data_IF_515009835578
#
_entry.id   IF_515009835578
#
_cell.length_a   1.000
_cell.length_b   1.000
_cell.length_c   1.000
_cell.angle_alpha   90.00
_cell.angle_beta   90.00
_cell.angle_gamma   90.00
#
_symmetry.space_group_name_H-M   'P 1'
#
loop_
_entity.id
_entity.type
_entity.pdbx_description
1 polymer ?
#
# COMPACT_ATOMS: atom_id res chain seq x y z
N UNK A 1 -17.07 -4.87 10.48
CA UNK A 1 -16.13 -4.46 10.82
C UNK A 1 -16.12 -3.26 11.37
N UNK A 2 -15.27 -2.69 12.29
CA UNK A 2 -14.85 -1.40 12.71
C UNK A 2 -13.31 -1.13 12.32
N UNK A 3 -13.11 0.31 12.06
CA UNK A 3 -11.86 0.81 11.62
C UNK A 3 -10.84 -0.03 12.94
N UNK A 4 -10.82 0.37 14.51
CA UNK A 4 -10.29 0.29 15.16
C UNK A 4 -9.86 -1.40 15.24
N UNK A 5 -10.41 -2.40 14.81
CA UNK A 5 -10.28 -3.08 14.52
C UNK A 5 -9.08 -3.90 13.64
N UNK A 6 -9.14 -3.31 12.71
CA UNK A 6 -8.30 -3.10 11.50
C UNK A 6 -6.36 -2.17 11.99
N UNK A 7 -6.61 -0.92 12.44
CA UNK A 7 -5.75 -0.33 13.15
C UNK A 7 -5.06 -1.69 14.00
N UNK A 8 -6.02 -2.34 14.94
CA UNK A 8 -5.16 -2.81 16.44
C UNK A 8 -4.74 -4.25 15.79
N UNK A 9 -5.36 -5.14 14.57
CA UNK A 9 -4.53 -5.98 14.28
C UNK A 9 -3.44 -5.62 13.36
N UNK A 10 -3.26 -4.41 12.66
CA UNK A 10 -2.24 -4.49 12.04
C UNK A 10 -1.16 -3.69 12.88
N UNK A 11 -1.40 -2.69 14.01
CA UNK A 11 -0.50 -2.32 14.50
C UNK A 11 0.08 -2.55 16.09
N UNK A 12 -0.67 -3.51 16.48
CA UNK A 12 -0.69 -4.10 18.12
C UNK A 12 -0.61 -5.70 17.66
N UNK A 13 -1.43 -5.89 16.90
CA UNK A 13 -1.52 -7.68 17.15
C UNK A 13 -0.72 -8.50 16.24
N UNK A 14 0.21 -7.70 15.21
CA UNK A 14 1.35 -8.12 14.28
C UNK A 14 2.60 -7.11 14.27
N UNK A 15 3.76 -7.98 13.92
CA UNK A 15 4.74 -7.87 13.72
C UNK A 15 5.35 -6.84 12.97
N UNK A 16 6.39 -5.74 12.82
CA UNK A 16 6.77 -5.69 11.93
C UNK A 16 7.34 -6.79 10.51
N UNK A 17 7.78 -7.86 11.50
CA UNK A 17 8.39 -8.94 10.62
C UNK A 17 7.22 -9.57 9.16
N UNK A 18 6.13 -9.96 9.67
CA UNK A 18 4.70 -10.07 9.67
C UNK A 18 4.24 -8.84 8.58
N UNK A 19 4.63 -7.77 8.46
CA UNK A 19 3.93 -6.86 7.21
C UNK A 19 4.40 -7.05 6.30
N UNK A 20 5.49 -7.22 5.94
CA UNK A 20 6.58 -7.64 4.83
C UNK A 20 7.09 -9.06 4.67
N UNK A 21 7.17 -10.09 5.15
CA UNK A 21 7.80 -11.36 5.21
C UNK A 21 6.10 -12.71 3.81
N UNK A 22 6.16 -12.96 3.42
CA UNK A 22 5.41 -13.99 2.73
C UNK A 22 5.29 -14.81 3.91
N UNK A 23 4.01 -15.05 4.83
CA UNK A 23 3.84 -16.23 5.83
C UNK A 23 2.03 -16.53 4.93
N UNK A 24 1.69 -17.75 4.72
CA UNK A 24 0.64 -18.52 4.18
C UNK A 24 -0.27 -18.34 5.25
N UNK A 25 -0.16 -18.28 6.78
CA UNK A 25 -0.82 -18.99 7.90
C UNK A 25 -1.23 -17.25 7.99
N UNK A 26 -0.19 -16.23 8.40
CA UNK A 26 -1.07 -15.03 8.68
C UNK A 26 -1.40 -14.33 7.30
N UNK A 27 -1.52 -14.71 6.16
CA UNK A 27 -2.21 -14.12 4.83
C UNK A 27 -3.97 -15.07 5.12
N UNK A 28 -3.96 -16.23 5.63
CA UNK A 28 -5.30 -16.84 5.38
C UNK A 28 -5.53 -15.98 6.76
N UNK A 29 -5.08 -15.87 7.58
CA UNK A 29 -6.06 -15.08 8.76
C UNK A 29 -5.92 -13.41 8.79
N UNK A 30 -5.59 -12.84 8.01
CA UNK A 30 -6.19 -11.52 7.37
C UNK A 30 -7.03 -11.80 6.35
N UNK A 31 -6.95 -12.98 5.29
CA UNK A 31 -8.15 -12.92 4.90
C UNK A 31 -9.55 -13.62 5.09
N UNK A 32 -9.38 -14.22 6.11
CA UNK A 32 -10.88 -14.70 7.15
C UNK A 32 -11.29 -13.52 7.77
N UNK A 33 -10.50 -12.94 8.22
CA UNK A 33 -10.72 -11.98 9.32
C UNK A 33 -11.29 -10.30 8.53
N UNK A 34 -10.48 -9.82 7.64
CA UNK A 34 -10.61 -8.42 6.91
C UNK A 34 -11.19 -9.17 5.42
N UNK A 35 -11.63 -9.74 4.33
CA UNK A 35 -12.50 -10.09 3.35
C UNK A 35 -13.59 -9.30 3.41
N UNK A 36 -14.28 -9.09 4.35
CA UNK A 36 -15.54 -8.44 4.46
C UNK A 36 -15.70 -6.97 4.16
N UNK A 37 -14.60 -6.93 5.20
CA UNK A 37 -14.07 -5.51 5.35
C UNK A 37 -13.63 -4.97 3.90
N UNK A 38 -12.90 -5.80 2.84
CA UNK A 38 -12.74 -5.17 2.47
C UNK A 38 -13.60 -5.22 1.25
N UNK A 39 -14.15 -6.06 1.33
CA UNK A 39 -15.43 -5.99 -0.06
C UNK A 39 -16.86 -4.21 0.39
N UNK A 40 -16.87 -4.47 1.94
CA UNK A 40 -17.61 -2.72 2.06
C UNK A 40 -16.70 -2.00 1.94
N UNK A 41 -15.60 -1.64 1.85
CA UNK A 41 -14.84 -0.51 1.50
C UNK A 41 -14.76 -0.36 -0.31
N UNK A 42 -14.99 -1.49 -1.06
CA UNK A 42 -14.89 -1.58 -2.23
C UNK A 42 -16.58 -1.12 -2.61
N UNK A 43 -17.08 -1.26 -1.90
CA UNK A 43 -18.97 -1.15 -2.26
C UNK A 43 -19.61 0.34 -1.80
N UNK A 44 -18.10 1.19 -1.20
CA UNK A 44 -18.11 1.97 -0.63
C UNK A 44 -18.91 2.70 0.50
N UNK A 45 -19.56 1.50 1.44
CA UNK A 45 -20.52 1.21 2.20
C UNK A 45 -19.73 1.75 3.83
N UNK A 46 -18.34 2.07 3.89
CA UNK A 46 -17.54 2.33 5.12
C UNK A 46 -17.31 3.85 4.70
N UNK A 47 -18.15 4.88 4.60
CA UNK A 47 -17.86 6.43 4.10
C UNK A 47 -17.78 6.67 5.38
N UNK A 48 -18.26 6.26 6.41
CA UNK A 48 -17.99 6.86 8.13
C UNK A 48 -17.30 6.93 8.84
N UNK A 49 -15.90 6.06 8.32
CA UNK A 49 -14.99 5.54 8.56
C UNK A 49 -13.63 7.18 8.03
N UNK A 50 -14.14 7.76 6.98
CA UNK A 50 -13.53 9.31 6.68
C UNK A 50 -13.94 10.16 7.57
N UNK A 51 -14.07 9.71 8.90
CA UNK A 51 -14.81 11.57 9.93
C UNK A 51 -13.67 11.11 10.54
N UNK A 52 -12.36 10.25 10.73
CA UNK A 52 -11.62 10.02 11.84
C UNK A 52 -10.33 9.82 11.23
N UNK A 53 -9.27 10.39 11.28
CA UNK A 53 -7.51 10.28 10.49
C UNK A 53 -7.70 8.51 10.44
N UNK A 54 -7.72 7.65 11.75
CA UNK A 54 -7.50 6.33 12.05
C UNK A 54 -8.40 5.68 10.83
N UNK A 55 -9.57 6.18 11.19
CA UNK A 55 -10.65 5.51 10.12
C UNK A 55 -9.81 5.59 8.58
N UNK A 56 -9.66 6.58 8.04
CA UNK A 56 -9.19 7.06 6.98
C UNK A 56 -8.19 6.12 6.52
N UNK A 57 -7.21 5.48 7.85
CA UNK A 57 -6.28 5.08 7.37
C UNK A 57 -6.64 3.68 7.44
N UNK A 58 -7.34 3.04 8.07
CA UNK A 58 -7.96 1.95 7.90
C UNK A 58 -8.03 1.16 6.63
N UNK A 59 -9.13 2.04 5.86
CA UNK A 59 -9.62 2.05 4.47
C UNK A 59 -8.45 2.00 3.41
N UNK A 60 -6.97 2.75 3.79
CA UNK A 60 -6.22 2.55 3.10
C UNK A 60 -4.57 1.42 3.41
N UNK A 61 -5.28 1.03 4.65
CA UNK A 61 -4.57 -0.01 5.44
C UNK A 61 -5.47 -1.72 4.74
N UNK A 62 -6.39 -1.60 4.31
CA UNK A 62 -7.04 -2.75 3.98
C UNK A 62 -6.71 -3.06 2.47
N UNK A 63 -7.33 -1.72 1.47
CA UNK A 63 -6.85 -2.01 0.34
C UNK A 63 -5.66 -1.89 -0.21
N UNK A 64 -4.27 -1.33 0.74
CA UNK A 64 -2.61 -1.42 0.17
C UNK A 64 -2.55 -2.63 0.76
N UNK A 65 -2.17 -3.00 2.02
CA UNK A 65 -1.72 -3.75 2.86
C UNK A 65 -2.38 -4.93 2.47
N UNK A 66 -3.48 -5.35 2.83
CA UNK A 66 -4.23 -6.56 3.15
C UNK A 66 -4.28 -7.06 2.02
N UNK A 67 -4.79 -6.14 0.65
CA UNK A 67 -4.62 -6.76 -0.51
C UNK A 67 -3.90 -7.71 -0.87
N UNK A 68 -2.58 -7.41 -0.59
CA UNK A 68 -1.00 -8.20 -1.20
C UNK A 68 -1.13 -9.26 -0.11
N UNK A 69 -1.70 -9.21 0.65
CA UNK A 69 -1.65 -10.71 1.46
C UNK A 69 -2.86 -11.71 1.06
N UNK A 70 -3.93 -11.11 0.94
CA UNK A 70 -5.06 -11.78 0.97
C UNK A 70 -5.00 -12.40 -0.57
N UNK A 71 -4.50 -11.89 -1.42
CA UNK A 71 -4.68 -11.69 -2.92
C UNK A 71 -3.41 -12.20 -3.45
N UNK A 72 -2.62 -12.69 -2.73
CA UNK A 72 -1.00 -12.68 -3.17
C UNK A 72 -0.85 -13.84 -4.32
N UNK A 73 -0.17 -12.88 -5.46
CA UNK A 73 -0.01 -13.67 -6.81
C UNK A 73 -1.16 -13.74 -8.00
N UNK A 74 -1.58 -12.73 -6.83
CA UNK A 74 -2.70 -12.39 -7.72
C UNK A 74 -2.97 -11.16 -8.44
N UNK A 75 -3.98 -11.01 -9.88
CA UNK A 75 -4.03 -9.23 -9.85
C UNK A 75 -4.88 -8.49 -9.26
N UNK A 76 -5.64 -9.20 -7.86
CA UNK A 76 -6.47 -8.81 -7.07
C UNK A 76 -5.99 -7.79 -5.94
N UNK A 77 -4.56 -8.63 -5.62
CA UNK A 77 -3.91 -7.68 -5.06
C UNK A 77 -3.59 -6.55 -5.31
N UNK A 78 -3.21 -5.80 -6.17
CA UNK A 78 -3.43 -4.67 -7.30
C UNK A 78 -4.83 -3.73 -7.60
N UNK A 79 -5.70 -4.31 -7.40
CA UNK A 79 -6.91 -4.11 -8.20
C UNK A 79 -7.35 -2.61 -7.63
N UNK A 80 -7.33 -2.53 -6.39
CA UNK A 80 -7.78 -0.68 -5.61
C UNK A 80 -6.37 -0.11 -5.44
N UNK A 81 -4.98 -0.35 -5.75
CA UNK A 81 -4.33 0.32 -5.64
C UNK A 81 -4.46 2.06 -6.23
N UNK A 82 -5.30 1.93 -7.38
CA UNK A 82 -5.66 3.54 -7.45
C UNK A 82 -6.69 4.12 -6.17
N UNK A 83 -7.67 3.07 -6.16
CA UNK A 83 -8.38 3.78 -5.17
C UNK A 83 -7.73 4.07 -3.50
N UNK A 84 -6.79 3.36 -3.25
CA UNK A 84 -6.11 3.16 -1.55
C UNK A 84 -4.78 4.89 -2.12
N UNK A 85 -4.55 4.93 -2.96
CA UNK A 85 -3.87 6.12 -3.51
C UNK A 85 -4.71 7.55 -3.39
N UNK A 86 -6.39 7.53 -4.06
CA UNK A 86 -6.75 8.54 -3.90
C UNK A 86 -7.67 8.71 -2.29
N UNK A 87 -7.65 7.85 -1.75
CA UNK A 87 -7.66 7.84 -0.22
C UNK A 87 -7.38 8.56 0.21
N UNK A 88 -5.82 7.98 0.01
CA UNK A 88 -4.46 9.14 0.88
C UNK A 88 -4.05 10.12 0.38
N UNK A 89 -4.50 10.56 -1.04
CA UNK A 89 -4.06 12.10 -1.17
C UNK A 89 -5.49 13.22 -0.61
N UNK A 90 -6.33 12.44 -0.24
CA UNK A 90 -7.75 13.09 0.11
C UNK A 90 -7.32 13.29 1.67
N UNK A 91 -6.69 12.29 2.49
CA UNK A 91 -6.60 12.29 3.75
C UNK A 91 -5.26 13.52 4.11
N UNK A 92 -4.07 13.34 3.14
CA UNK A 92 -3.53 14.43 3.50
C UNK A 92 -3.43 15.69 2.87
N UNK A 93 -4.89 15.88 1.78
CA UNK A 93 -5.15 17.17 1.60
C UNK A 93 -5.84 18.10 2.52
N UNK A 94 -6.60 17.16 3.56
CA UNK A 94 -7.39 17.42 4.58
C UNK A 94 -6.50 17.66 5.97
N UNK A 95 -5.18 17.41 5.38
CA UNK A 95 -4.02 17.39 6.76
C UNK A 95 -4.33 16.24 8.19
N UNK A 96 -5.64 15.02 7.84
CA UNK A 96 -5.48 13.98 8.57
C UNK A 96 -4.50 13.10 8.58
N UNK A 97 -3.88 13.15 8.20
CA UNK A 97 -1.90 12.81 7.94
C UNK A 97 -1.53 13.08 9.21
N UNK A 98 -1.30 14.43 9.35
CA UNK A 98 -0.65 14.75 10.70
C UNK A 98 -1.22 14.49 11.78
N UNK A 99 -2.34 14.47 11.75
CA UNK A 99 -2.61 14.02 13.38
C UNK A 99 -2.90 12.62 13.76
N UNK A 100 -1.84 11.95 12.83
CA UNK A 100 -1.44 10.42 12.84
C UNK A 100 0.03 10.49 13.46
N UNK A 101 0.24 9.61 14.84
CA UNK A 101 1.61 9.62 14.83
C UNK A 101 2.34 8.96 13.81
N UNK A 102 3.69 9.28 13.52
CA UNK A 102 4.51 9.13 12.64
C UNK A 102 4.26 7.56 12.06
N UNK A 103 4.73 6.46 12.71
CA UNK A 103 4.51 4.67 12.34
C UNK A 103 3.46 4.84 12.08
N UNK A 104 1.89 5.13 12.12
CA UNK A 104 0.99 5.18 10.87
C UNK A 104 0.62 5.71 10.01
N UNK A 105 1.02 6.72 10.12
CA UNK A 105 1.18 8.03 8.68
C UNK A 105 2.12 6.85 7.80
N UNK A 106 3.28 6.46 7.89
CA UNK A 106 3.94 5.78 7.17
C UNK A 106 3.16 4.98 6.56
N UNK A 107 1.92 4.59 6.97
CA UNK A 107 1.27 3.70 5.98
C UNK A 107 0.25 3.94 5.54
N UNK A 108 -0.35 5.61 5.84
CA UNK A 108 -1.19 6.33 5.12
C UNK A 108 -0.25 6.53 3.53
N UNK A 109 0.98 6.69 3.43
CA UNK A 109 1.96 7.03 2.53
C UNK A 109 2.11 6.15 1.88
N UNK A 110 2.06 5.24 2.34
CA UNK A 110 2.66 3.99 1.24
C UNK A 110 1.98 3.52 -0.33
N UNK A 111 0.86 4.00 -0.42
CA UNK A 111 -0.21 3.74 -1.43
C UNK A 111 0.65 4.72 -2.95
N UNK A 112 1.14 6.24 -2.38
CA UNK A 112 2.18 6.63 -3.22
C UNK A 112 3.15 6.17 -3.53
N UNK A 113 4.02 5.08 -3.05
CA UNK A 113 4.97 4.20 -3.69
C UNK A 113 4.91 3.54 -3.97
N UNK A 114 3.55 2.77 -3.91
CA UNK A 114 2.90 1.35 -5.21
C UNK A 114 2.47 1.96 -6.06
N UNK A 115 2.34 3.38 -6.55
CA UNK A 115 1.60 3.74 -7.44
C UNK A 115 2.71 4.01 -8.39
N UNK A 116 1.78 3.81 -9.68
CA UNK A 116 2.72 3.46 -11.23
C UNK A 116 2.45 4.63 -12.01
N UNK A 117 2.96 6.10 -10.95
CA UNK A 117 2.34 7.50 -11.05
C UNK A 117 3.34 8.28 -11.14
N UNK A 118 4.73 8.62 -11.85
CA UNK A 118 5.80 9.35 -11.47
C UNK A 118 5.41 10.47 -10.62
N UNK A 119 4.26 11.26 -10.71
CA UNK A 119 3.82 12.67 -9.99
C UNK A 119 3.49 11.95 -8.64
N UNK A 120 3.07 10.86 -8.78
CA UNK A 120 2.76 10.07 -7.11
C UNK A 120 4.19 10.47 -6.24
N UNK A 121 4.97 9.63 -6.81
CA UNK A 121 6.52 9.49 -6.40
C UNK A 121 7.08 10.93 -5.97
N UNK A 122 7.08 11.85 -6.79
CA UNK A 122 7.31 12.89 -6.54
C UNK A 122 6.84 13.49 -5.43
N UNK A 123 5.56 13.11 -5.26
CA UNK A 123 5.08 13.76 -3.72
C UNK A 123 5.67 12.92 -2.58
N UNK A 124 5.45 11.55 -2.47
CA UNK A 124 6.18 10.40 -1.95
C UNK A 124 7.19 10.76 -1.15
N UNK A 125 8.51 11.77 -1.95
CA UNK A 125 9.25 11.69 -1.60
C UNK A 125 9.47 12.97 0.05
N UNK A 126 8.76 13.77 -0.51
CA UNK A 126 8.54 14.68 0.59
C UNK A 126 7.57 14.38 1.68
N UNK A 127 6.44 13.37 1.71
CA UNK A 127 5.74 12.71 2.29
C UNK A 127 7.22 11.50 3.63
N UNK A 128 7.43 11.08 2.73
CA UNK A 128 8.29 10.26 3.44
C UNK A 128 9.45 10.72 4.31
N UNK A 129 10.12 12.37 3.53
CA UNK A 129 11.39 12.47 4.10
C UNK A 129 10.70 13.49 5.29
N UNK A 130 9.84 13.72 5.80
CA UNK A 130 8.31 14.61 6.77
C UNK A 130 8.74 13.22 7.88
N UNK A 131 8.85 11.90 7.80
CA UNK A 131 8.57 11.16 8.94
C UNK A 131 9.85 10.43 9.37
N UNK A 132 10.76 11.78 8.98
CA UNK A 132 12.82 11.19 9.18
C UNK A 132 12.95 9.74 9.37
N UNK A 133 12.24 8.66 9.32
CA UNK A 133 12.63 7.29 8.68
C UNK A 133 13.26 7.27 7.77
N UNK A 134 14.75 7.07 7.53
CA UNK A 134 15.84 7.31 6.18
C UNK A 134 15.69 5.47 5.89
N UNK A 135 15.14 4.86 6.85
CA UNK A 135 15.25 3.44 6.09
C UNK A 135 14.11 3.34 4.96
N UNK A 136 12.71 3.99 5.34
CA UNK A 136 11.44 4.18 4.51
C UNK A 136 11.94 4.88 3.23
N UNK A 137 12.22 5.68 3.63
CA UNK A 137 13.02 6.50 2.63
C UNK A 137 13.52 5.98 1.31
N UNK A 138 15.03 5.34 1.84
CA UNK A 138 15.22 4.60 0.77
C UNK A 138 14.78 3.79 0.04
N UNK A 139 13.89 3.04 0.31
CA UNK A 139 12.79 2.45 -0.91
C UNK A 139 12.36 3.43 -1.26
N UNK A 140 11.75 4.37 -0.72
CA UNK A 140 10.98 5.33 -1.91
C UNK A 140 11.82 5.69 -3.20
N UNK A 141 12.57 6.17 -3.14
CA UNK A 141 13.99 6.30 -4.19
C UNK A 141 13.90 5.32 -5.21
N UNK A 142 14.31 3.88 -4.28
CA UNK A 142 14.25 2.73 -5.30
C UNK A 142 13.05 2.72 -5.78
N UNK A 143 12.15 2.81 -5.46
CA UNK A 143 10.56 2.60 -6.13
C UNK A 143 9.94 3.69 -7.24
N UNK A 144 10.65 4.42 -7.08
CA UNK A 144 10.97 6.05 -7.97
C UNK A 144 11.77 5.39 -8.87
N UNK A 145 13.00 5.19 -8.82
CA UNK A 145 13.82 4.93 -10.09
C UNK A 145 13.52 4.08 -11.02
N UNK A 146 12.77 2.85 -10.30
CA UNK A 146 11.89 2.27 -11.33
C UNK A 146 11.03 3.24 -12.64
N UNK A 147 9.89 3.58 -11.87
CA UNK A 147 8.80 4.13 -12.31
C UNK A 147 9.57 5.18 -13.18
N UNK A 148 10.45 6.28 -12.96
CA UNK A 148 11.31 6.91 -13.76
C UNK A 148 11.66 6.32 -14.84
N UNK A 149 12.72 4.76 -14.79
CA UNK A 149 12.53 4.40 -15.94
C UNK A 149 11.90 3.69 -16.57
N UNK A 150 10.62 2.73 -16.45
CA UNK A 150 10.01 2.05 -16.86
C UNK A 150 8.77 2.65 -16.86
N UNK A 151 8.20 3.56 -16.33
CA UNK A 151 6.80 4.36 -16.27
C UNK A 151 6.01 2.87 -15.51
N UNK A 152 6.29 2.21 -14.60
CA UNK A 152 5.54 0.85 -14.37
C UNK A 152 6.51 -0.08 -13.62
N UNK A 153 5.91 -0.65 -12.68
CA UNK A 153 6.61 -1.96 -11.85
C UNK A 153 6.62 -3.10 -13.00
N UNK A 154 7.94 -3.58 -13.93
CA UNK A 154 7.91 -4.46 -14.45
C UNK A 154 7.72 -6.19 -13.66
N UNK A 155 8.32 -5.95 -12.43
CA UNK A 155 7.65 -7.24 -11.36
C UNK A 155 6.34 -8.23 -11.58
N UNK A 156 5.33 -6.66 -11.70
CA UNK A 156 4.05 -6.80 -11.73
C UNK A 156 3.86 -7.51 -13.25
N UNK A 157 4.37 -6.99 -14.32
CA UNK A 157 3.97 -7.58 -15.73
C UNK A 157 3.37 -8.94 -15.76
N UNK A 158 4.26 -9.81 -15.30
CA UNK A 158 3.27 -11.32 -15.22
C UNK A 158 2.09 -11.66 -14.58
N UNK A 159 1.56 -10.79 -13.32
CA UNK A 159 0.74 -10.95 -12.30
C UNK A 159 -0.38 -10.12 -12.99
N UNK A 160 0.25 -9.15 -13.82
CA UNK A 160 -1.19 -8.37 -14.63
C UNK A 160 -1.48 -8.64 -15.80
N UNK A 161 -0.72 -9.49 -16.59
CA UNK A 161 -1.14 -9.84 -17.70
C UNK A 161 -0.08 -9.04 -18.94
N UNK A 162 0.68 -8.52 -18.55
CA UNK A 162 1.56 -7.43 -19.39
C UNK A 162 2.58 -8.48 -20.08
N UNK A 163 2.71 -7.88 -21.29
CA UNK A 163 3.96 -8.39 -22.36
C UNK A 163 5.39 -7.64 -21.40
N UNK A 164 6.49 -7.98 -21.09
CA UNK A 164 7.80 -7.17 -20.68
C UNK A 164 8.37 -6.83 -22.05
N UNK A 165 9.06 -5.51 -21.83
CA UNK A 165 10.08 -5.27 -22.99
C UNK A 165 11.23 -6.02 -22.90
N UNK A 166 12.11 -6.07 -23.65
CA UNK A 166 13.48 -6.58 -23.14
C UNK A 166 14.17 -5.81 -22.02
N UNK A 167 14.12 -4.76 -22.57
CA UNK A 167 14.68 -3.94 -21.13
C UNK A 167 14.42 -4.23 -20.06
N UNK A 168 12.88 -4.20 -19.70
CA UNK A 168 12.62 -5.48 -18.66
C UNK A 168 12.51 -6.61 -18.06
N UNK A 169 12.51 -7.41 -19.10
CA UNK A 169 13.04 -8.71 -18.65
C UNK A 169 14.78 -8.73 -18.40
N UNK A 170 15.40 -8.18 -18.75
CA UNK A 170 16.84 -7.74 -18.36
C UNK A 170 16.95 -7.22 -16.78
N UNK A 171 16.22 -6.11 -16.50
CA UNK A 171 16.20 -5.76 -15.21
C UNK A 171 15.16 -7.27 -14.49
N UNK A 172 14.36 -7.69 -14.61
CA UNK A 172 13.84 -8.85 -13.76
C UNK A 172 14.96 -10.10 -13.53
N UNK A 173 16.05 -10.08 -14.23
CA UNK A 173 16.69 -11.10 -14.04
C UNK A 173 17.37 -11.23 -12.28
N UNK A 174 17.59 -9.36 -12.45
CA UNK A 174 18.34 -8.93 -11.00
C UNK A 174 17.52 -8.12 -10.24
N UNK A 175 16.27 -8.36 -10.46
CA UNK A 175 15.27 -7.41 -9.60
C UNK A 175 13.96 -8.35 -9.50
N UNK A 176 13.33 -8.69 -8.33
CA UNK A 176 12.72 -9.38 -8.35
C UNK A 176 11.15 -8.82 -7.60
N UNK A 177 11.60 -7.60 -7.49
CA UNK A 177 10.49 -6.50 -6.58
C UNK A 177 10.90 -6.30 -5.18
N UNK A 178 10.18 -5.46 -4.38
CA UNK A 178 10.60 -5.27 -3.02
C UNK A 178 9.94 -6.10 -2.06
#
# INVERSE_FOLDING_TARGET
MKPEDVIRFWFEESSPHQWFKKDDAFDQNIKAKFQGAYNDIVEGKTHSWRTTPEGRLAEVVVLDQFSRNMFRNTPKAFEHDVLALRLAEEAVAAGDDKKLPAKLRKFLYMPFMHSESPQAHTKAIWLFLSLFDFGTLFYEFKHKRIIDRFGRYPHRNKILGRVSTPQEEEFLKTHKGF
#
